data_IF_567846071944
#
_entry.id   IF_567846071944
#
_cell.length_a   1.000
_cell.length_b   1.000
_cell.length_c   1.000
_cell.angle_alpha   90.00
_cell.angle_beta   90.00
_cell.angle_gamma   90.00
#
_symmetry.space_group_name_H-M   'P 1'
#
loop_
_entity.id
_entity.type
_entity.pdbx_description
1 polymer ?
#
# COMPACT_ATOMS: atom_id res chain seq x y z
N UNK A 1 10.98 5.17 4.77
CA UNK A 1 10.95 3.78 5.82
C UNK A 1 10.39 4.00 6.19
N UNK A 2 9.10 3.40 6.64
CA UNK A 2 8.13 3.53 7.48
C UNK A 2 7.39 2.22 7.37
N UNK A 3 7.31 1.66 8.78
CA UNK A 3 6.35 0.09 8.58
C UNK A 3 4.99 0.74 8.96
N UNK A 4 4.04 -0.44 7.95
CA UNK A 4 2.81 0.04 8.00
C UNK A 4 2.27 -0.69 8.43
N UNK A 5 0.71 -0.71 8.81
CA UNK A 5 -0.20 -1.22 9.83
C UNK A 5 -0.98 -2.02 8.62
N UNK A 6 -0.75 -3.42 8.65
CA UNK A 6 -1.60 -4.66 8.16
C UNK A 6 -2.97 -4.47 8.63
N UNK A 7 -3.78 -4.32 7.19
CA UNK A 7 -5.52 -4.67 7.65
C UNK A 7 -5.49 -6.25 7.92
N UNK A 8 -6.54 -6.39 8.95
CA UNK A 8 -6.71 -8.25 9.32
C UNK A 8 -8.53 -8.05 8.92
N UNK A 9 -8.92 -9.47 8.55
CA UNK A 9 -9.98 -9.63 8.50
C UNK A 9 -11.16 -9.35 9.51
N UNK A 10 -12.24 -8.86 9.84
CA UNK A 10 -13.05 -8.41 8.66
C UNK A 10 -12.68 -6.35 8.17
N UNK A 11 -11.81 -6.10 8.21
CA UNK A 11 -12.37 -4.68 7.74
C UNK A 11 -12.22 -4.60 6.13
N UNK A 12 -13.27 -3.61 6.20
CA UNK A 12 -14.47 -3.34 5.15
C UNK A 12 -12.94 -2.58 3.80
N UNK A 13 -12.29 -2.18 3.92
CA UNK A 13 -10.90 -1.94 3.34
C UNK A 13 -10.50 -2.87 2.35
N UNK A 14 -10.96 -3.92 2.76
CA UNK A 14 -10.11 -5.46 2.30
C UNK A 14 -10.99 -5.40 1.10
N UNK A 15 -12.21 -5.06 1.10
CA UNK A 15 -13.12 -5.70 0.02
C UNK A 15 -12.97 -4.51 -1.02
N UNK A 16 -12.40 -3.34 -1.27
CA UNK A 16 -12.52 -2.27 -2.16
C UNK A 16 -11.56 -3.13 -3.19
N UNK A 17 -11.84 -2.75 -4.61
CA UNK A 17 -11.64 -2.46 -5.87
C UNK A 17 -9.94 -1.77 -6.18
N UNK A 18 -9.02 -1.68 -5.94
CA UNK A 18 -7.88 -0.98 -6.08
C UNK A 18 -8.18 -0.53 -7.74
N UNK A 19 -7.82 1.03 -7.69
CA UNK A 19 -7.75 1.65 -8.79
C UNK A 19 -6.14 1.46 -9.74
N UNK A 20 -6.35 1.45 -11.07
CA UNK A 20 -4.70 1.38 -11.68
C UNK A 20 -4.38 2.72 -11.08
N UNK A 21 -3.01 2.51 -11.44
CA UNK A 21 -1.96 3.66 -10.79
C UNK A 21 -1.56 4.22 -12.26
N UNK A 22 -1.87 5.47 -12.27
CA UNK A 22 -1.61 6.67 -13.55
C UNK A 22 -0.33 6.82 -14.09
N UNK A 23 0.70 6.69 -13.19
CA UNK A 23 1.82 6.97 -13.20
C UNK A 23 2.80 6.58 -12.48
N UNK A 24 4.24 6.26 -12.44
CA UNK A 24 4.72 5.87 -10.80
C UNK A 24 5.99 7.08 -10.76
N UNK A 25 5.53 7.70 -10.09
CA UNK A 25 6.17 8.85 -9.35
C UNK A 25 7.13 8.50 -8.44
N UNK A 26 8.07 9.26 -7.59
CA UNK A 26 8.75 9.33 -6.63
C UNK A 26 7.91 8.94 -5.08
N UNK A 27 6.82 9.34 -5.16
CA UNK A 27 5.83 9.07 -3.76
C UNK A 27 5.24 7.31 -4.16
N UNK A 28 5.14 7.10 -5.67
CA UNK A 28 4.58 5.58 -5.26
C UNK A 28 5.87 4.77 -5.43
N UNK A 29 7.26 5.11 -5.36
CA UNK A 29 8.43 4.59 -5.47
C UNK A 29 8.73 4.10 -3.72
N UNK A 30 8.52 5.38 -3.26
CA UNK A 30 8.50 5.59 -1.12
C UNK A 30 7.29 4.68 -0.97
N UNK A 31 6.47 4.31 -1.41
CA UNK A 31 5.09 3.33 -0.31
C UNK A 31 5.55 2.36 -1.22
N UNK A 32 6.36 2.08 -2.50
CA UNK A 32 6.87 0.32 -2.54
C UNK A 32 7.66 0.45 -1.40
N UNK A 33 8.64 0.63 -1.15
CA UNK A 33 9.92 0.57 -0.24
C UNK A 33 9.17 0.27 1.18
N UNK A 34 8.35 1.18 1.29
CA UNK A 34 7.68 1.11 2.59
C UNK A 34 6.66 -0.02 2.62
N UNK A 35 6.26 -0.68 1.38
CA UNK A 35 5.76 -2.00 1.28
C UNK A 35 6.88 -2.92 1.44
N UNK A 36 8.01 -2.89 0.97
CA UNK A 36 8.88 -3.92 1.03
C UNK A 36 9.63 -3.93 2.55
N UNK A 37 10.01 -2.56 3.01
CA UNK A 37 9.98 -3.32 4.77
C UNK A 37 8.75 -3.50 5.56
N UNK A 38 7.85 -3.77 5.54
CA UNK A 38 6.92 -3.92 6.26
C UNK A 38 6.16 -5.31 5.92
N UNK A 39 6.66 -6.47 5.06
CA UNK A 39 6.48 -7.43 4.65
C UNK A 39 7.50 -8.45 5.36
#
# INVERSE_FOLDING_TARGET
MAILDILHFPDSRLRNIAKPVAAVDDRVRQLIDDMFETM
#
